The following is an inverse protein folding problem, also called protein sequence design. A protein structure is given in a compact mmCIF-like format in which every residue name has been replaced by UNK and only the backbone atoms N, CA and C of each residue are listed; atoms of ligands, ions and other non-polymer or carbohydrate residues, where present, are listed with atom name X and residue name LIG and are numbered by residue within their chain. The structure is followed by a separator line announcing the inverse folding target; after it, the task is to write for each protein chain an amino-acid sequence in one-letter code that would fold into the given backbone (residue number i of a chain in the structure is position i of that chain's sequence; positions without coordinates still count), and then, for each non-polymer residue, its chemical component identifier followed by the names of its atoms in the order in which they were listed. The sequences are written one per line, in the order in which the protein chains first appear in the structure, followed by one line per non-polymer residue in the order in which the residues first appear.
data_IF_364001574317
#
_entry.id   IF_364001574317
#
_cell.length_a   1.000
_cell.length_b   1.000
_cell.length_c   1.000
_cell.angle_alpha   90.00
_cell.angle_beta   90.00
_cell.angle_gamma   90.00
#
_symmetry.space_group_name_H-M   'P 1'
#
loop_
_entity.id
_entity.type
_entity.pdbx_description
1 polymer ?
#
# COMPACT_ATOMS: atom_id res chain seq x y z
N UNK A 1 -4.74 -14.82 30.14
CA UNK A 1 -4.12 -15.53 29.58
C UNK A 1 -2.56 -15.59 29.32
N UNK A 2 -1.86 -16.52 29.41
CA UNK A 2 -0.38 -16.67 29.09
C UNK A 2 -0.64 -15.79 27.51
N UNK A 3 0.87 -14.66 27.61
CA UNK A 3 1.41 -14.49 26.32
C UNK A 3 1.93 -15.28 25.37
N UNK A 4 1.17 -15.04 24.37
CA UNK A 4 1.99 -16.20 22.97
C UNK A 4 3.50 -15.56 22.27
N UNK A 5 3.78 -16.34 22.30
CA UNK A 5 5.30 -15.91 21.86
C UNK A 5 5.71 -16.51 20.65
N UNK A 6 6.55 -15.60 19.48
CA UNK A 6 6.92 -15.71 18.46
C UNK A 6 8.60 -15.32 18.22
N UNK A 7 9.27 -15.43 17.19
CA UNK A 7 9.94 -15.03 16.59
C UNK A 7 10.62 -13.34 16.33
N UNK A 8 9.47 -13.27 14.99
CA UNK A 8 9.23 -12.21 14.75
C UNK A 8 7.20 -11.91 14.57
N UNK A 9 7.11 -10.99 15.07
CA UNK A 9 5.69 -10.42 15.01
C UNK A 9 6.14 -9.07 14.20
N UNK A 10 5.09 -9.37 13.40
CA UNK A 10 5.01 -8.34 12.16
C UNK A 10 3.29 -7.46 12.05
N UNK A 11 3.29 -6.10 12.47
CA UNK A 11 2.11 -5.61 12.29
C UNK A 11 1.55 -4.78 11.11
N UNK A 12 0.40 -5.41 10.35
CA UNK A 12 -0.10 -5.10 9.45
C UNK A 12 -0.14 -6.12 8.31
N UNK A 13 -0.75 -6.23 7.01
CA UNK A 13 -0.73 -6.79 6.62
C UNK A 13 -0.28 -6.44 5.09
N UNK A 14 -0.10 -4.71 4.78
CA UNK A 14 0.00 -4.44 3.39
C UNK A 14 1.60 -4.53 2.80
N UNK A 15 1.91 -3.65 1.91
CA UNK A 15 2.94 -4.10 0.85
C UNK A 15 4.63 -3.82 1.53
N UNK A 16 4.30 -3.37 3.18
CA UNK A 16 5.40 -2.75 4.21
C UNK A 16 5.49 -3.97 4.78
N UNK A 17 4.39 -4.83 4.81
CA UNK A 17 4.48 -5.89 6.01
C UNK A 17 4.56 -7.42 5.24
N UNK A 18 4.04 -7.42 3.96
CA UNK A 18 3.85 -8.91 3.24
C UNK A 18 5.23 -9.44 2.79
N UNK A 19 6.30 -8.33 2.34
CA UNK A 19 7.80 -8.33 1.79
C UNK A 19 8.47 -9.11 3.22
N UNK A 20 8.66 -8.56 4.52
CA UNK A 20 9.42 -8.78 5.27
C UNK A 20 8.46 -10.43 6.18
N UNK A 21 7.34 -10.12 5.86
CA UNK A 21 6.57 -11.75 6.42
C UNK A 21 7.21 -12.73 5.81
N UNK A 22 7.71 -12.96 4.21
CA UNK A 22 8.18 -14.07 3.60
C UNK A 22 9.13 -14.32 3.56
N UNK A 23 9.99 -13.29 3.56
CA UNK A 23 11.59 -13.18 3.74
C UNK A 23 12.27 -13.94 4.96
N UNK A 24 11.58 -13.55 6.37
CA UNK A 24 11.38 -14.04 7.41
C UNK A 24 11.35 -15.40 7.64
N UNK A 25 9.97 -15.85 7.19
CA UNK A 25 9.70 -17.31 7.02
C UNK A 25 10.52 -17.91 6.32
N UNK A 26 10.83 -17.43 5.57
CA UNK A 26 11.69 -18.82 4.37
C UNK A 26 12.39 -18.52 5.04
N UNK A 27 13.34 -17.60 5.78
CA UNK A 27 14.81 -17.57 6.66
C UNK A 27 14.41 -18.52 8.06
N UNK A 28 13.50 -19.34 7.97
CA UNK A 28 13.37 -20.33 8.94
C UNK A 28 12.63 -19.74 10.65
N UNK A 29 12.24 -18.36 10.71
CA UNK A 29 11.54 -18.01 11.68
C UNK A 29 10.49 -18.27 12.21
N UNK A 30 9.95 -17.88 13.42
CA UNK A 30 8.39 -18.57 13.15
C UNK A 30 8.27 -16.90 13.41
N UNK A 31 7.03 -16.71 12.16
CA UNK A 31 6.66 -15.09 12.00
C UNK A 31 4.91 -15.26 12.45
N UNK A 32 4.75 -14.36 13.27
CA UNK A 32 3.15 -13.92 13.16
C UNK A 32 3.07 -12.59 12.70
N UNK A 33 1.87 -12.59 11.66
CA UNK A 33 1.59 -11.01 11.17
C UNK A 33 0.33 -11.00 11.78
N UNK A 34 -0.49 -9.80 12.01
CA UNK A 34 -1.05 -9.56 12.61
C UNK A 34 -2.11 -7.93 11.91
N UNK A 35 -3.40 -8.14 11.68
CA UNK A 35 -3.95 -7.56 10.66
C UNK A 35 -5.19 -6.99 11.37
N UNK A 36 -5.51 -5.76 11.43
CA UNK A 36 -6.68 -5.33 12.22
C UNK A 36 -8.10 -5.87 11.46
N UNK A 37 -8.16 -5.74 9.95
CA UNK A 37 -8.96 -5.64 9.35
C UNK A 37 -9.84 -6.85 9.44
N UNK A 38 -11.11 -7.64 8.43
CA UNK A 38 -11.25 -9.02 8.13
C UNK A 38 -10.23 -9.42 7.36
N UNK A 39 -9.54 -11.13 7.45
CA UNK A 39 -9.58 -11.64 6.51
C UNK A 39 -10.31 -11.39 4.89
N UNK A 40 -9.49 -12.04 4.14
CA UNK A 40 -10.30 -11.43 2.44
C UNK A 40 -10.13 -12.93 1.93
N UNK A 41 -11.00 -13.60 0.72
CA UNK A 41 -10.84 -14.11 0.16
C UNK A 41 -11.06 -13.60 -1.68
N UNK A 42 -9.83 -13.62 -2.27
CA UNK A 42 -10.84 -12.58 -3.83
C UNK A 42 -11.49 -13.25 -4.62
N UNK A 43 -11.97 -14.65 -4.15
CA UNK A 43 -12.76 -15.26 -5.13
C UNK A 43 -14.19 -14.79 -4.32
N UNK A 44 -14.56 -14.91 -3.15
CA UNK A 44 -16.12 -14.37 -2.17
C UNK A 44 -16.14 -13.58 -2.01
N UNK A 45 -15.07 -12.78 -1.18
CA UNK A 45 -15.17 -11.68 -0.58
C UNK A 45 -15.39 -9.71 -1.96
N UNK A 46 -15.10 -10.01 -3.08
CA UNK A 46 -14.65 -9.14 -3.91
C UNK A 46 -15.92 -8.96 -4.55
N UNK A 47 -16.04 -7.56 -4.92
CA UNK A 47 -17.36 -7.40 -5.70
C UNK A 47 -17.28 -6.23 -6.48
N UNK A 48 -17.86 -6.19 -7.66
CA UNK A 48 -18.06 -5.66 -8.70
C UNK A 48 -19.21 -4.26 -7.80
N UNK A 49 -19.14 -3.77 -7.20
CA UNK A 49 -19.75 -2.86 -6.54
C UNK A 49 -19.21 -1.43 -5.91
N UNK A 50 -20.35 -0.25 -6.01
CA UNK A 50 -19.90 0.98 -5.65
C UNK A 50 -20.65 1.02 -4.21
N UNK A 51 -21.63 -0.13 -3.99
CA UNK A 51 -22.00 0.03 -2.45
C UNK A 51 -21.25 0.66 -0.77
N UNK A 52 -21.67 1.84 -0.65
CA UNK A 52 -21.68 2.25 0.43
C UNK A 52 -21.07 1.21 1.64
N UNK A 53 -21.77 0.19 2.11
CA UNK A 53 -21.46 -0.61 2.74
C UNK A 53 -20.58 -1.64 2.74
N UNK A 54 -20.50 -1.88 0.95
CA UNK A 54 -19.36 -2.50 0.95
C UNK A 54 -17.96 -1.62 0.62
N UNK A 55 -18.10 -0.70 0.08
CA UNK A 55 -16.61 0.17 0.14
C UNK A 55 -16.33 0.51 1.56
N UNK A 56 -16.89 1.16 2.67
CA UNK A 56 -16.44 1.61 3.64
C UNK A 56 -16.75 0.25 4.82
N UNK A 57 -16.74 -1.17 4.43
CA UNK A 57 -16.10 -2.02 4.93
C UNK A 57 -15.01 -2.14 5.04
N UNK A 58 -14.16 -2.33 3.77
CA UNK A 58 -12.48 -2.24 3.72
C UNK A 58 -11.96 -0.55 3.57
N UNK A 59 -12.34 0.41 2.71
CA UNK A 59 -12.17 1.41 2.44
C UNK A 59 -12.47 2.59 3.96
N UNK A 60 -11.31 3.11 4.35
CA UNK A 60 -11.46 3.56 5.22
C UNK A 60 -10.65 4.95 5.60
N UNK A 61 -11.25 6.42 5.59
CA UNK A 61 -10.75 7.34 5.62
C UNK A 61 -10.47 8.33 7.18
N UNK A 62 -9.90 9.23 7.42
CA UNK A 62 -9.27 9.93 8.02
C UNK A 62 -8.80 11.61 7.25
N UNK A 63 -10.26 11.99 7.87
CA UNK A 63 -10.08 14.02 7.95
C UNK A 63 -9.49 14.56 8.39
N UNK A 64 -8.51 15.41 8.67
CA UNK A 64 -7.94 16.77 9.06
C UNK A 64 -8.44 17.87 8.85
N UNK A 65 -7.63 18.94 9.25
CA UNK A 65 -8.14 19.69 8.68
C UNK A 65 -7.51 20.65 7.20
N UNK A 66 -6.45 20.05 6.46
CA UNK A 66 -6.00 20.33 5.08
C UNK A 66 -5.72 19.23 4.49
N UNK A 67 -5.34 17.98 5.15
CA UNK A 67 -5.51 16.67 4.24
C UNK A 67 -6.22 15.22 5.04
N UNK A 68 -6.88 14.66 3.73
CA UNK A 68 -7.99 13.87 3.20
C UNK A 68 -7.32 12.74 3.43
N UNK A 69 -7.36 11.53 4.48
CA UNK A 69 -6.18 9.99 3.88
C UNK A 69 -7.07 9.38 4.27
N UNK A 70 -6.94 8.21 2.55
CA UNK A 70 -7.37 6.73 2.50
C UNK A 70 -6.85 6.08 2.55
N UNK A 71 -7.36 4.75 2.88
CA UNK A 71 -6.83 3.78 2.87
C UNK A 71 -7.01 2.24 2.98
N UNK A 72 -7.26 1.39 2.86
CA UNK A 72 -7.84 -0.01 3.19
C UNK A 72 -7.29 -0.75 5.12
N UNK A 73 -8.29 -0.97 5.44
CA UNK A 73 -8.48 -2.23 6.39
C UNK A 73 -8.76 -3.91 6.34
N UNK A 74 -8.14 -4.66 5.65
CA UNK A 74 -8.42 -5.93 5.34
C UNK A 74 -7.13 -6.20 4.94
N UNK A 75 -6.59 -8.04 5.38
CA UNK A 75 -5.64 -8.92 4.74
C UNK A 75 -5.09 -8.22 3.58
N UNK A 76 -3.82 -7.97 3.56
CA UNK A 76 -3.51 -7.37 1.93
C UNK A 76 -3.11 -5.91 2.33
N UNK A 77 -3.93 -5.40 3.02
CA UNK A 77 -3.95 -3.55 3.04
C UNK A 77 -4.87 -3.28 1.95
N UNK A 78 -3.90 -2.17 1.32
CA UNK A 78 -4.54 -1.47 -0.04
C UNK A 78 -4.14 -2.37 -1.23
N UNK A 79 -3.48 -3.63 -0.91
CA UNK A 79 -3.20 -4.28 -2.23
C UNK A 79 -4.18 -4.62 -3.05
N UNK A 80 -5.55 -4.79 -2.31
CA UNK A 80 -6.99 -5.48 -3.01
C UNK A 80 -7.55 -4.33 -3.31
N UNK A 81 -7.27 -3.38 -3.17
CA UNK A 81 -8.03 -1.70 -3.20
C UNK A 81 -7.22 -0.88 -4.02
N UNK A 82 -6.11 -0.85 -4.27
CA UNK A 82 -5.41 0.01 -5.17
C UNK A 82 -5.78 0.06 -6.72
N UNK A 83 -5.51 1.00 -7.96
CA UNK A 83 -5.56 0.71 -9.24
C UNK A 83 -4.20 0.05 -9.97
N UNK A 84 -3.13 -1.03 -9.57
CA UNK A 84 -1.61 -1.11 -9.90
C UNK A 84 -0.82 -0.92 -10.54
N UNK A 85 -1.14 0.41 -10.68
CA UNK A 85 0.25 1.68 -10.97
C UNK A 85 1.22 0.99 -10.40
N UNK A 86 2.75 1.10 -10.94
CA UNK A 86 3.72 0.62 -10.10
C UNK A 86 4.98 0.95 -10.83
N UNK A 87 4.94 2.38 -10.40
CA UNK A 87 5.98 3.39 -10.45
C UNK A 87 7.66 2.90 -9.99
N UNK A 88 8.46 3.19 -10.52
CA UNK A 88 9.94 3.50 -10.21
C UNK A 88 10.15 4.79 -9.46
N UNK A 89 10.35 5.19 -8.13
CA UNK A 89 11.00 6.24 -7.68
C UNK A 89 12.07 6.69 -8.64
N UNK A 90 11.68 8.09 -9.65
CA UNK A 90 12.94 8.72 -10.17
C UNK A 90 14.00 8.88 -9.40
N UNK A 91 15.07 9.32 -9.88
CA UNK A 91 16.92 9.57 -9.27
C UNK A 91 16.33 10.92 -8.27
N UNK A 92 15.58 11.84 -8.38
CA UNK A 92 15.22 13.02 -7.90
C UNK A 92 14.45 12.77 -6.53
N UNK A 93 13.89 12.10 -6.79
CA UNK A 93 12.90 11.51 -5.80
C UNK A 93 14.18 11.13 -4.16
N UNK A 94 15.45 10.42 -4.79
CA UNK A 94 16.77 10.53 -3.71
C UNK A 94 17.26 11.99 -3.71
N UNK A 95 17.88 12.96 -4.57
CA UNK A 95 18.40 13.76 -4.12
C UNK A 95 17.62 14.83 -3.38
N UNK A 96 16.51 14.77 -3.01
CA UNK A 96 15.76 15.85 -2.20
C UNK A 96 16.36 16.19 -0.88
N UNK A 97 16.56 17.10 -0.52
CA UNK A 97 17.17 18.44 0.52
C UNK A 97 16.29 19.01 1.11
N UNK A 98 16.03 18.97 3.06
CA UNK A 98 15.55 19.67 3.28
C UNK A 98 16.04 21.24 3.04
N UNK A 99 15.20 22.38 3.86
CA UNK A 99 15.53 23.48 3.63
C UNK A 99 16.46 24.26 4.09
N UNK A 100 17.46 23.75 5.32
CA UNK A 100 18.79 23.49 5.40
C UNK A 100 19.87 23.01 4.62
N UNK A 101 19.40 22.59 3.25
CA UNK A 101 20.32 21.84 2.62
C UNK A 101 20.56 20.27 2.54
N UNK A 102 19.92 19.70 3.89
CA UNK A 102 20.47 18.67 4.42
C UNK A 102 20.02 17.58 3.55
N UNK A 103 20.30 16.15 2.91
CA UNK A 103 19.90 14.57 1.85
C UNK A 103 18.62 14.63 2.94
N UNK A 104 17.33 14.28 2.49
CA UNK A 104 16.26 13.53 3.29
C UNK A 104 16.27 12.15 3.29
N UNK A 105 17.36 11.37 1.70
CA UNK A 105 17.84 10.31 2.30
C UNK A 105 19.31 10.03 2.74
N UNK A 106 19.54 8.60 3.54
CA UNK A 106 20.70 8.47 3.85
C UNK A 106 21.90 8.31 2.90
N UNK A 107 23.03 8.55 3.13
CA UNK A 107 24.54 8.13 2.38
C UNK A 107 24.08 6.47 2.15
N UNK A 108 24.02 6.21 0.67
CA UNK A 108 24.19 5.12 0.02
C UNK A 108 22.80 4.54 -0.52
N UNK A 109 21.62 5.49 0.30
CA UNK A 109 20.30 5.02 -0.64
C UNK A 109 20.30 5.86 -1.45
N UNK A 110 20.10 5.44 -2.83
CA UNK A 110 20.25 6.45 -4.24
C UNK A 110 19.38 5.41 -4.61
N UNK A 111 18.67 5.88 -6.58
CA UNK A 111 18.30 4.99 -7.78
C UNK A 111 18.79 3.80 -7.53
N UNK A 112 20.43 3.94 -7.80
CA UNK A 112 21.33 2.63 -8.10
C UNK A 112 21.28 1.41 -7.29
N UNK A 113 21.78 2.03 -6.05
CA UNK A 113 21.11 1.29 -4.77
C UNK A 113 20.03 0.15 -4.60
N UNK A 114 18.96 0.90 -4.99
CA UNK A 114 17.40 0.50 -4.70
C UNK A 114 17.06 -0.39 -6.00
N UNK A 115 17.61 -0.08 -7.33
CA UNK A 115 17.38 -1.01 -8.14
C UNK A 115 17.36 -2.47 -8.11
N UNK A 116 18.15 -3.18 -7.75
CA UNK A 116 17.85 -4.66 -7.22
C UNK A 116 16.78 -5.08 -6.32
N UNK A 117 16.14 -3.84 -5.92
CA UNK A 117 14.97 -4.27 -4.91
C UNK A 117 14.11 -4.07 -5.78
N UNK A 118 13.11 -2.86 -6.18
CA UNK A 118 13.16 -2.65 -7.46
C UNK A 118 12.19 -3.85 -8.36
N UNK A 119 13.76 -4.54 -8.80
CA UNK A 119 13.59 -6.23 -9.71
C UNK A 119 12.79 -6.62 -8.94
N UNK A 120 13.29 -6.90 -7.64
CA UNK A 120 12.73 -8.50 -7.09
C UNK A 120 11.03 -8.37 -6.45
N UNK A 121 10.55 -6.80 -6.23
CA UNK A 121 8.94 -6.02 -6.48
C UNK A 121 8.60 -6.41 -7.57
N UNK A 122 8.83 -5.79 -8.72
CA UNK A 122 8.17 -5.81 -9.74
C UNK A 122 8.40 -7.02 -10.29
N UNK A 123 9.25 -8.11 -10.23
CA UNK A 123 9.09 -9.84 -10.59
C UNK A 123 8.14 -10.43 -9.38
N UNK A 124 7.69 -10.29 -8.54
CA UNK A 124 7.02 -10.42 -7.68
C UNK A 124 5.65 -10.03 -7.43
N UNK A 125 5.75 -8.83 -7.68
CA UNK A 125 4.28 -8.37 -8.41
C UNK A 125 3.87 -8.58 -9.75
N UNK A 126 4.65 -9.32 -11.19
CA UNK A 126 4.78 -9.46 -12.24
C UNK A 126 4.32 -8.16 -12.74
N UNK A 127 5.29 -7.10 -12.61
CA UNK A 127 4.72 -5.73 -13.28
C UNK A 127 5.33 -5.77 -14.58
N UNK A 128 4.42 -5.33 -15.10
CA UNK A 128 4.39 -4.97 -16.89
C UNK A 128 4.16 -3.93 -17.38
N UNK A 129 4.24 -3.21 -18.40
CA UNK A 129 3.57 -2.04 -19.31
C UNK A 129 2.34 -2.95 -19.97
N UNK A 130 1.53 -2.04 -19.84
CA UNK A 130 0.13 -2.44 -20.68
C UNK A 130 0.40 -2.59 -21.81
N UNK A 131 -0.07 -3.49 -22.69
CA UNK A 131 0.33 -3.34 -24.14
C UNK A 131 -0.77 -2.43 -25.16
N UNK A 132 -0.02 -2.11 -25.98
CA UNK A 132 -0.72 -0.74 -26.83
C UNK A 132 -2.50 -1.11 -27.25
N UNK A 133 -2.81 -2.52 -27.65
CA UNK A 133 -3.49 -2.63 -28.07
C UNK A 133 -4.96 -3.10 -26.64
N UNK A 134 -4.41 -3.01 -25.35
CA UNK A 134 -5.25 -2.70 -24.53
C UNK A 134 -4.66 -1.74 -23.65
N UNK A 135 -4.78 -0.42 -23.85
CA UNK A 135 -4.76 0.49 -23.40
C UNK A 135 -6.66 1.43 -23.70
N UNK A 136 -7.35 1.53 -22.38
CA UNK A 136 -8.72 2.22 -22.48
C UNK A 136 -8.77 3.21 -23.44
N UNK A 137 -10.16 3.31 -24.37
CA UNK A 137 -10.17 4.45 -24.92
C UNK A 137 -10.34 5.78 -24.24
N UNK A 138 -10.23 5.88 -22.88
CA UNK A 138 -9.64 7.03 -21.93
C UNK A 138 -8.58 7.54 -21.91
N UNK A 139 -7.40 6.17 -21.98
CA UNK A 139 -6.22 6.46 -22.35
C UNK A 139 -5.40 6.96 -23.63
N UNK A 140 -6.18 6.76 -24.17
CA UNK A 140 -6.35 7.07 -25.51
C UNK A 140 -6.42 8.71 -26.60
N UNK A 141 -7.46 8.99 -25.17
CA UNK A 141 -8.27 10.35 -25.55
C UNK A 141 -6.74 11.37 -24.46
N UNK A 142 -6.40 10.50 -23.65
CA UNK A 142 -5.51 11.64 -22.99
C UNK A 142 -4.38 11.50 -23.43
N UNK A 143 -3.81 10.43 -24.11
CA UNK A 143 -2.13 10.55 -25.40
C UNK A 143 -3.00 11.58 -26.81
N UNK A 144 -4.32 11.68 -26.78
CA UNK A 144 -3.93 12.36 -28.15
C UNK A 144 -4.32 14.14 -27.49
N UNK A 145 -4.82 14.36 -26.21
CA UNK A 145 -4.56 15.59 -25.56
C UNK A 145 -3.27 16.22 -25.53
N UNK A 146 -2.11 15.58 -24.93
CA UNK A 146 -0.98 15.49 -24.85
C UNK A 146 -0.14 15.75 -26.20
N UNK A 147 -0.63 14.49 -27.22
CA UNK A 147 0.24 15.09 -28.31
C UNK A 147 -0.65 16.34 -29.00
N UNK A 148 -1.56 16.65 -28.91
CA UNK A 148 -1.84 18.02 -29.47
C UNK A 148 -1.54 19.51 -28.97
N UNK A 149 -1.10 19.27 -27.56
CA UNK A 149 -0.32 19.90 -26.58
C UNK A 149 1.34 20.41 -27.13
N UNK A 150 1.83 19.15 -28.11
CA UNK A 150 2.94 19.16 -27.53
C UNK A 150 3.85 18.59 -26.74
N UNK A 151 3.32 17.92 -26.40
CA UNK A 151 3.93 16.79 -24.98
C UNK A 151 3.84 15.24 -25.05
N UNK A 152 4.62 14.61 -24.59
CA UNK A 152 5.13 13.41 -24.77
C UNK A 152 4.05 12.55 -23.27
N UNK A 153 3.75 11.50 -24.02
CA UNK A 153 3.07 10.60 -22.58
C UNK A 153 3.38 8.85 -23.07
N UNK A 154 3.47 7.94 -21.96
CA UNK A 154 4.04 6.72 -22.22
C UNK A 154 2.75 5.83 -21.57
N UNK A 155 2.76 4.74 -21.95
CA UNK A 155 1.76 3.75 -21.05
C UNK A 155 2.87 3.27 -19.61
N UNK A 156 1.54 3.40 -18.75
CA UNK A 156 1.64 3.40 -17.03
C UNK A 156 2.10 1.88 -17.19
N UNK A 157 3.30 1.52 -16.09
CA UNK A 157 3.61 0.17 -15.57
C UNK A 157 2.59 -0.41 -14.61
N UNK A 158 1.68 -1.65 -14.63
CA UNK A 158 0.99 -2.12 -13.77
C UNK A 158 1.36 -3.64 -13.51
N UNK A 159 0.93 -3.96 -11.50
CA UNK A 159 0.92 -4.75 -11.37
C UNK A 159 -0.32 -5.60 -10.99
N UNK A 160 -0.39 -6.67 -13.14
CA UNK A 160 -1.33 -7.38 -13.54
C UNK A 160 -1.39 -8.59 -14.12
N UNK A 161 -1.94 -9.44 -14.77
CA UNK A 161 -1.96 -10.63 -15.33
C UNK A 161 -3.26 -10.92 -15.74
N UNK A 162 -3.58 -10.67 -16.90
CA UNK A 162 -4.86 -10.96 -17.41
C UNK A 162 -6.30 -10.38 -17.00
N UNK A 163 -5.65 -8.96 -17.33
CA UNK A 163 -6.79 -8.23 -17.16
C UNK A 163 -7.94 -8.04 -17.93
N UNK A 164 -8.97 -8.33 -17.43
CA UNK A 164 -10.36 -8.05 -18.30
C UNK A 164 -10.96 -6.88 -18.46
N UNK A 165 -10.38 -5.76 -18.10
CA UNK A 165 -10.80 -4.62 -18.22
C UNK A 165 -12.15 -3.75 -17.56
N UNK A 166 -12.45 -4.27 -16.15
CA UNK A 166 -13.53 -4.51 -15.76
C UNK A 166 -13.91 -3.26 -14.91
N UNK A 167 -13.07 -1.90 -14.52
CA UNK A 167 -13.49 -1.07 -13.88
C UNK A 167 -13.62 -1.10 -12.69
N UNK A 168 -13.70 -1.92 -11.94
CA UNK A 168 -13.77 -2.19 -10.63
C UNK A 168 -12.68 -2.38 -9.96
N UNK A 169 -11.61 -1.71 -10.44
CA UNK A 169 -9.90 -1.42 -9.60
C UNK A 169 -10.32 -1.52 -8.37
N UNK A 170 -10.70 -0.75 -7.49
CA UNK A 170 -10.36 -0.22 -5.88
C UNK A 170 -11.64 -0.73 -5.01
N UNK A 171 -12.49 -1.88 -5.64
CA UNK A 171 -13.75 -2.93 -4.78
C UNK A 171 -13.19 -4.10 -5.02
N UNK A 172 -12.10 -4.50 -5.49
CA UNK A 172 -11.41 -5.79 -5.85
C UNK A 172 -11.53 -6.49 -6.81
N UNK A 173 -10.59 -7.29 -7.99
CA UNK A 173 -10.88 -7.79 -8.53
C UNK A 173 -11.43 -9.55 -8.49
N UNK A 174 -12.52 -9.76 -8.87
CA UNK A 174 -13.16 -10.89 -8.76
C UNK A 174 -12.35 -11.77 -9.70
N UNK A 175 -11.57 -11.27 -11.03
CA UNK A 175 -11.28 -12.49 -11.83
C UNK A 175 -9.70 -12.74 -11.77
N UNK A 176 -9.33 -12.12 -10.34
CA UNK A 176 -7.82 -12.97 -10.01
C UNK A 176 -6.63 -12.08 -10.48
N UNK A 177 -6.50 -10.78 -11.64
CA UNK A 177 -5.90 -10.49 -12.48
C UNK A 177 -5.28 -9.39 -11.38
N UNK A 178 -5.58 -8.44 -11.04
CA UNK A 178 -4.99 -7.55 -9.87
C UNK A 178 -3.74 -8.53 -9.32
N UNK A 179 -2.24 -8.47 -9.29
CA UNK A 179 -1.11 -9.01 -8.63
C UNK A 179 -1.42 -8.68 -7.31
N UNK A 180 -2.11 -8.71 -6.16
CA UNK A 180 -2.31 -8.04 -5.23
C UNK A 180 -1.45 -8.76 -3.87
N UNK A 181 -1.43 -8.63 -2.80
CA UNK A 181 -0.55 -9.34 -2.07
C UNK A 181 -0.88 -10.91 -1.25
N UNK A 182 -2.84 -11.35 -1.95
CA UNK A 182 -3.57 -12.31 -1.72
C UNK A 182 -2.95 -13.02 -2.72
N UNK A 183 -2.25 -12.83 -3.38
CA UNK A 183 -2.05 -13.69 -4.76
C UNK A 183 -0.14 -13.78 -4.81
N UNK A 184 0.67 -13.38 -3.62
CA UNK A 184 1.62 -13.29 -4.44
C UNK A 184 2.63 -13.92 -2.86
N UNK A 185 3.01 -12.44 -2.13
CA UNK A 185 3.73 -12.66 -0.82
C UNK A 185 2.89 -13.19 0.00
N UNK A 186 1.29 -12.75 0.76
CA UNK A 186 0.67 -13.32 1.71
C UNK A 186 0.70 -15.43 2.05
N UNK A 187 0.09 -15.81 0.45
CA UNK A 187 0.26 -17.33 0.31
C UNK A 187 1.58 -17.75 0.41
N UNK A 188 2.60 -17.41 -0.02
CA UNK A 188 3.76 -17.18 0.06
C UNK A 188 4.29 -17.78 1.43
N UNK A 189 3.77 -17.00 2.40
CA UNK A 189 4.44 -16.62 3.49
C UNK A 189 4.18 -17.69 4.30
N UNK A 190 2.72 -18.13 4.41
CA UNK A 190 1.96 -18.60 5.00
C UNK A 190 2.08 -20.45 4.70
N UNK A 191 2.84 -20.46 3.28
CA UNK A 191 3.28 -21.72 2.80
C UNK A 191 4.94 -21.96 3.42
N UNK A 192 5.68 -21.10 3.86
CA UNK A 192 6.58 -21.01 4.47
C UNK A 192 6.50 -20.76 6.11
N UNK A 193 5.58 -21.02 6.62
CA UNK A 193 5.09 -21.25 7.79
C UNK A 193 4.61 -20.26 8.75
N UNK A 194 4.64 -18.90 8.57
CA UNK A 194 4.08 -17.90 8.88
C UNK A 194 2.14 -17.70 8.93
N UNK A 195 1.74 -17.56 10.43
CA UNK A 195 0.77 -17.35 11.21
C UNK A 195 0.05 -15.65 10.81
N UNK A 196 -0.97 -15.85 9.64
CA UNK A 196 -1.69 -14.76 9.97
C UNK A 196 -3.09 -14.63 10.75
N UNK A 197 -3.09 -13.54 11.88
CA UNK A 197 -4.55 -13.10 12.73
C UNK A 197 -5.11 -11.82 12.08
N UNK A 198 -6.23 -12.34 11.19
CA UNK A 198 -6.82 -11.15 11.43
C UNK A 198 -7.90 -10.95 12.25
N UNK A 199 -8.92 -9.82 12.22
CA UNK A 199 -9.56 -9.21 12.62
C UNK A 199 -8.53 -8.71 14.12
N UNK A 200 -7.79 -8.52 14.19
CA UNK A 200 -6.99 -8.13 15.49
C UNK A 200 -6.01 -6.79 15.50
N UNK A 201 -6.15 -6.28 16.36
CA UNK A 201 -5.32 -4.69 16.34
C UNK A 201 -4.35 -4.89 17.13
N UNK A 202 -2.95 -4.19 16.79
CA UNK A 202 -2.17 -3.85 17.67
C UNK A 202 -2.52 -2.72 18.21
N UNK A 203 -2.50 -2.04 19.63
CA UNK A 203 -2.21 -1.09 20.07
C UNK A 203 -1.74 -0.48 21.06
N UNK A 204 -0.47 -1.40 21.54
CA UNK A 204 0.76 -0.75 22.38
C UNK A 204 1.88 -1.72 22.53
N UNK A 205 3.16 -1.45 22.28
CA UNK A 205 4.51 -2.03 22.56
C UNK A 205 5.18 -1.43 23.78
N UNK A 206 5.78 -2.90 24.13
CA UNK A 206 6.17 -2.43 25.36
C UNK A 206 7.60 -3.12 25.53
N UNK A 207 9.03 -2.28 25.80
CA UNK A 207 9.88 -3.22 26.15
C UNK A 207 9.61 -4.16 27.03
N UNK A 208 10.44 -5.65 27.39
CA UNK A 208 10.17 -6.40 28.38
C UNK A 208 11.36 -6.04 28.93
N UNK A 209 12.40 -5.54 28.46
CA UNK A 209 14.06 -5.51 29.44
C UNK A 209 14.42 -4.39 29.21
N UNK A 210 15.34 -3.80 29.52
CA UNK A 210 16.22 -2.27 29.10
C UNK A 210 16.99 -2.67 27.96
N UNK A 211 17.45 -1.57 26.62
CA UNK A 211 18.48 -2.23 26.37
C UNK A 211 19.74 -2.51 27.12
N UNK A 212 20.38 -3.72 26.91
CA UNK A 212 21.47 -4.11 27.22
C UNK A 212 22.61 -3.28 26.70
N UNK A 213 23.72 -3.39 27.41
CA UNK A 213 25.24 -2.47 26.51
C UNK A 213 25.82 -3.35 25.65
N UNK A 214 25.46 -4.62 25.41
CA UNK A 214 26.13 -5.35 24.08
C UNK A 214 25.09 -5.16 23.01
N UNK A 215 26.35 -4.59 22.15
CA UNK A 215 25.58 -4.76 20.49
C UNK A 215 26.45 -5.20 19.85
N UNK A 216 26.40 -6.20 20.23
CA UNK A 216 27.15 -7.08 19.16
C UNK A 216 25.68 -8.31 18.20
N UNK A 217 26.31 -8.54 17.41
CA UNK A 217 24.57 -9.07 16.58
C UNK A 217 24.96 -10.31 16.61
N UNK A 218 23.64 -10.91 17.47
CA UNK A 218 23.36 -12.27 17.78
C UNK A 218 22.58 -13.04 17.02
N UNK A 219 22.39 -14.51 16.77
CA UNK A 219 21.31 -15.03 16.02
C UNK A 219 20.02 -14.59 16.37
N UNK A 220 18.41 -14.25 15.61
CA UNK A 220 17.55 -13.73 16.30
C UNK A 220 17.16 -14.99 17.41
N UNK A 221 17.24 -16.07 16.86
CA UNK A 221 16.67 -17.25 17.57
C UNK A 221 17.40 -17.88 19.06
N UNK A 222 18.71 -16.77 19.52
CA UNK A 222 19.19 -16.87 20.71
C UNK A 222 18.97 -15.85 21.36
N UNK A 223 18.26 -14.99 21.32
CA UNK A 223 17.86 -13.70 21.91
C UNK A 223 16.54 -13.59 22.59
N UNK A 224 16.10 -14.07 23.81
CA UNK A 224 14.99 -14.02 24.79
C UNK A 224 13.85 -12.21 23.94
N UNK A 225 12.46 -12.92 24.30
CA UNK A 225 11.94 -11.89 23.88
C UNK A 225 11.75 -10.58 24.14
N UNK A 226 11.97 -9.78 23.24
CA UNK A 226 12.58 -7.86 23.88
C UNK A 226 11.00 -7.26 23.64
N UNK A 227 9.88 -7.56 23.19
CA UNK A 227 9.34 -7.11 23.20
C UNK A 227 7.59 -7.31 23.62
N UNK A 228 6.74 -6.94 23.98
CA UNK A 228 5.49 -7.44 24.07
C UNK A 228 4.76 -6.68 23.77
N UNK A 229 3.24 -7.15 22.60
CA UNK A 229 2.82 -6.24 21.76
C UNK A 229 1.40 -6.31 22.32
N UNK A 230 0.29 -5.74 22.86
CA UNK A 230 -1.20 -5.73 23.12
C UNK A 230 -1.98 -5.61 21.92
N UNK A 231 -2.28 -6.83 22.24
CA UNK A 231 -3.64 -6.83 20.65
C UNK A 231 -5.24 -6.74 21.04
N UNK A 232 -5.95 -6.12 20.48
CA UNK A 232 -7.50 -6.20 20.82
C UNK A 232 -8.26 -6.97 19.45
N UNK A 233 -9.24 -7.76 19.77
CA UNK A 233 -10.20 -8.18 18.94
C UNK A 233 -10.69 -7.20 18.37
N UNK A 234 -10.89 -6.89 16.78
CA UNK A 234 -11.64 -5.95 15.91
C UNK A 234 -13.29 -6.00 16.60
N UNK A 235 -13.79 -7.41 16.76
CA UNK A 235 -14.88 -7.51 16.80
C UNK A 235 -15.33 -7.67 17.81
N UNK A 236 -14.37 -7.86 19.15
CA UNK A 236 -15.02 -7.96 20.62
C UNK A 236 -14.06 -6.96 21.57
N UNK A 237 -13.94 -6.13 21.61
CA UNK A 237 -12.55 -5.33 22.02
C UNK A 237 -12.22 -5.28 23.39
N UNK A 238 -13.55 -5.99 24.11
CA UNK A 238 -13.01 -6.51 25.59
C UNK A 238 -11.89 -7.79 25.86
N UNK A 239 -12.15 -8.50 24.50
CA UNK A 239 -11.08 -9.37 23.75
C UNK A 239 -9.96 -9.17 23.36
N UNK A 240 -8.47 -9.63 24.25
CA UNK A 240 -7.09 -9.25 23.61
C UNK A 240 -5.90 -10.77 24.02
N UNK A 241 -4.99 -10.04 23.10
CA UNK A 241 -3.93 -10.81 23.46
C UNK A 241 -2.69 -10.23 24.01
N UNK A 242 -1.52 -10.72 24.81
CA UNK A 242 -0.37 -10.53 24.78
C UNK A 242 0.53 -11.41 23.80
N UNK A 243 1.02 -10.55 22.54
CA UNK A 243 2.23 -11.17 21.79
C UNK A 243 3.52 -11.00 22.68
N UNK A 244 4.34 -11.67 23.03
CA UNK A 244 5.78 -11.81 23.20
C UNK A 244 6.69 -11.72 21.33
N UNK A 245 8.01 -11.19 21.20
CA UNK A 245 7.95 -10.97 19.68
C UNK A 245 9.99 -10.62 20.34
N UNK A 246 10.74 -11.25 19.18
CA UNK A 246 11.99 -11.12 19.88
C UNK A 246 12.45 -9.60 18.86
N UNK A 247 11.46 -9.43 17.10
CA UNK A 247 11.35 -8.54 16.51
C UNK A 247 10.20 -7.97 16.21
N UNK A 248 9.44 -7.00 16.55
CA UNK A 248 8.68 -6.21 16.13
C UNK A 248 8.75 -5.64 14.27
N UNK A 249 8.11 -6.02 13.58
CA UNK A 249 8.04 -5.18 12.47
C UNK A 249 7.09 -4.35 12.22
N UNK A 250 7.18 -2.95 11.85
CA UNK A 250 5.87 -2.42 11.78
C UNK A 250 5.18 -1.99 10.23
N UNK A 251 4.55 -2.61 9.85
CA UNK A 251 4.01 -2.29 8.32
C UNK A 251 2.06 -2.08 8.71
N UNK A 252 1.76 -1.27 9.75
CA UNK A 252 0.36 -1.12 9.37
C UNK A 252 -0.09 0.29 8.44
N UNK A 253 0.85 0.47 8.16
CA UNK A 253 0.63 2.05 6.73
C UNK A 253 1.41 3.10 7.57
N UNK A 254 1.18 4.35 6.68
CA UNK A 254 1.35 5.71 7.33
C UNK A 254 0.66 6.18 8.75
N UNK A 255 -0.42 5.56 9.01
CA UNK A 255 -1.33 6.20 9.82
C UNK A 255 -1.06 5.18 11.11
N UNK A 256 -1.25 3.89 10.91
CA UNK A 256 -1.41 2.89 11.71
C UNK A 256 -0.14 2.30 12.53
N UNK A 257 0.90 2.90 11.72
CA UNK A 257 2.19 3.09 12.52
C UNK A 257 2.91 3.71 13.00
N UNK A 258 2.36 5.39 12.66
CA UNK A 258 2.26 6.52 13.29
C UNK A 258 1.63 6.29 14.73
N UNK A 259 0.25 5.69 14.98
CA UNK A 259 -0.62 6.06 15.71
C UNK A 259 -0.06 4.93 16.91
N UNK A 260 0.06 3.50 16.50
CA UNK A 260 0.85 3.00 17.70
C UNK A 260 2.21 2.99 18.13
N UNK A 261 2.82 3.80 17.72
CA UNK A 261 4.47 4.41 18.01
C UNK A 261 3.92 5.21 19.01
N UNK A 262 3.00 6.00 19.10
CA UNK A 262 2.35 7.28 19.52
C UNK A 262 1.64 6.84 21.07
N UNK A 263 0.96 5.82 20.34
CA UNK A 263 0.20 5.46 21.89
C UNK A 263 1.40 4.39 22.62
N UNK A 264 2.40 4.12 21.95
CA UNK A 264 3.09 3.37 22.57
C UNK A 264 4.26 4.16 23.67
N UNK A 265 4.19 5.41 23.22
CA UNK A 265 5.39 6.75 23.45
C UNK A 265 5.61 6.79 25.02
N UNK A 266 5.17 6.20 26.42
CA UNK A 266 4.97 6.40 27.40
C UNK A 266 6.29 5.22 27.59
N UNK A 267 6.37 3.99 26.74
CA UNK A 267 7.03 2.43 27.05
C UNK A 267 8.14 2.56 26.04
N UNK A 268 8.22 3.79 25.10
CA UNK A 268 9.48 3.62 24.42
C UNK A 268 10.39 5.20 24.59
N UNK A 269 11.19 5.40 25.83
CA UNK A 269 11.21 6.89 26.02
C UNK A 269 12.27 7.54 24.82
N UNK A 270 13.07 6.67 24.23
CA UNK A 270 13.81 6.91 22.94
C UNK A 270 12.79 7.00 21.91
N UNK A 271 11.83 7.06 21.46
CA UNK A 271 10.97 7.33 20.10
C UNK A 271 11.74 8.83 19.96
N UNK A 272 12.01 9.07 19.07
CA UNK A 272 11.87 10.14 18.30
C UNK A 272 10.78 11.17 18.28
N UNK A 273 10.83 12.34 18.76
CA UNK A 273 10.10 13.43 18.10
C UNK A 273 9.59 13.65 17.13
N UNK A 274 9.98 13.13 15.87
CA UNK A 274 9.09 13.24 14.49
C UNK A 274 8.32 12.02 14.43
N UNK A 275 8.02 11.25 15.04
CA UNK A 275 6.93 9.65 15.19
C UNK A 275 5.56 10.98 15.06
N UNK A 276 4.99 10.92 13.87
CA UNK A 276 3.71 11.10 14.31
C UNK A 276 3.78 12.87 13.40
N UNK A 277 4.83 13.12 12.72
CA UNK A 277 5.26 14.60 11.78
C UNK A 277 5.14 13.96 10.57
N UNK A 278 5.66 14.82 9.53
CA UNK A 278 6.20 15.12 8.22
C UNK A 278 5.41 13.81 7.48
N UNK A 279 4.09 13.95 7.21
CA UNK A 279 3.41 13.18 6.67
C UNK A 279 3.29 13.69 5.23
N UNK A 280 3.56 13.15 4.12
CA UNK A 280 3.65 13.69 2.81
C UNK A 280 2.48 12.62 2.07
N UNK A 281 2.09 13.77 1.39
CA UNK A 281 0.21 13.02 0.49
C UNK A 281 1.22 12.77 -0.84
N UNK A 282 2.01 12.78 -1.14
CA UNK A 282 2.44 12.64 -2.59
C UNK A 282 2.15 13.49 -3.75
N UNK A 283 1.38 14.26 -3.08
CA UNK A 283 1.72 15.87 -4.20
C UNK A 283 0.29 15.64 -5.07
N UNK A 284 -1.09 14.63 -4.55
CA UNK A 284 -1.95 14.21 -5.37
C UNK A 284 -3.09 14.99 -5.77
N UNK A 285 -3.26 15.57 -6.50
CA UNK A 285 -3.99 17.03 -7.17
C UNK A 285 -4.93 15.86 -8.12
N UNK A 286 -6.57 16.34 -8.69
CA UNK A 286 -7.28 16.04 -9.58
C UNK A 286 -7.53 17.50 -9.87
N UNK A 287 -7.71 16.84 -11.31
CA UNK A 287 -8.61 18.48 -11.91
C UNK A 287 -9.08 17.24 -13.41
N UNK A 288 -10.13 17.89 -13.71
CA UNK A 288 -11.48 17.44 -14.59
C UNK A 288 -11.53 18.76 -15.65
N UNK A 289 -11.90 17.90 -16.64
CA UNK A 289 -11.79 18.92 -17.77
C UNK A 289 -13.48 17.89 -18.69
N UNK A 290 -14.59 18.78 -19.15
CA UNK A 290 -15.32 18.13 -20.45
C UNK A 290 -14.51 18.01 -21.57
N UNK A 291 -14.87 16.68 -22.08
CA UNK A 291 -14.31 16.53 -23.46
C UNK A 291 -15.67 16.65 -24.67
N UNK A 292 -15.10 17.69 -25.73
CA UNK A 292 -15.79 18.12 -27.05
C UNK A 292 -17.05 16.87 -27.11
N UNK A 293 -18.23 17.18 -27.44
CA UNK A 293 -18.90 15.96 -27.99
C UNK A 293 -18.78 15.18 -28.94
N UNK A 294 -18.02 15.86 -30.16
CA UNK A 294 -18.21 15.18 -31.44
C UNK A 294 -16.45 14.11 -31.23
N UNK A 295 -15.88 14.19 -29.85
CA UNK A 295 -14.86 12.85 -29.58
C UNK A 295 -15.67 11.40 -29.37
N UNK A 296 -15.76 10.67 -29.52
CA UNK A 296 -15.74 9.51 -29.34
C UNK A 296 -16.01 8.84 -27.92
N UNK A 297 -16.92 8.27 -27.67
CA UNK A 297 -17.45 8.32 -26.07
C UNK A 297 -15.83 7.50 -25.22
N UNK A 298 -15.82 7.85 -24.07
CA UNK A 298 -14.62 7.16 -23.57
C UNK A 298 -15.41 6.10 -22.85
N UNK A 299 -14.66 4.85 -22.39
CA UNK A 299 -15.13 3.83 -22.16
C UNK A 299 -15.36 3.54 -20.53
N UNK A 300 -16.38 4.76 -20.50
CA UNK A 300 -16.99 5.23 -19.01
C UNK A 300 -17.42 3.76 -18.19
N UNK A 301 -17.93 3.12 -18.39
CA UNK A 301 -18.33 1.71 -17.56
C UNK A 301 -17.19 0.32 -18.27
N UNK A 302 -16.35 0.22 -18.90
CA UNK A 302 -15.07 -1.03 -19.19
C UNK A 302 -14.11 -0.25 -19.04
N UNK A 303 -13.02 -0.97 -19.42
CA UNK A 303 -11.98 -0.74 -19.19
C UNK A 303 -10.87 -0.52 -18.05
N UNK A 304 -9.88 -0.32 -17.48
CA UNK A 304 -9.16 0.16 -16.11
C UNK A 304 -9.54 0.79 -15.62
N UNK A 305 -9.70 1.11 -14.04
CA UNK A 305 -9.59 2.42 -13.75
C UNK A 305 -8.65 3.72 -13.81
N UNK A 306 -7.74 2.81 -13.66
CA UNK A 306 -6.87 3.68 -14.12
C UNK A 306 -6.32 3.37 -15.77
N UNK A 307 -6.53 4.90 -16.46
CA UNK A 307 -6.53 4.83 -18.10
C UNK A 307 -5.29 4.21 -18.45
N UNK A 308 -4.44 4.09 -18.21
CA UNK A 308 -3.07 3.30 -18.27
C UNK A 308 -2.11 4.08 -19.06
N UNK A 309 -2.29 5.31 -18.56
CA UNK A 309 -1.45 6.72 -19.73
C UNK A 309 -0.91 7.25 -18.36
N UNK A 310 0.52 7.91 -18.59
CA UNK A 310 1.16 8.58 -17.56
C UNK A 310 2.15 9.80 -18.75
N UNK A 311 2.19 10.74 -17.86
CA UNK A 311 3.51 11.52 -18.86
C UNK A 311 3.91 12.12 -17.70
N UNK A 312 5.69 11.80 -18.16
CA UNK A 312 6.51 12.44 -17.64
C UNK A 312 7.39 13.63 -17.65
N UNK A 313 6.83 14.16 -18.85
CA UNK A 313 7.22 15.44 -19.62
C UNK A 313 7.45 16.37 -18.46
N UNK A 314 7.11 16.92 -17.60
CA UNK A 314 7.21 17.54 -16.22
C UNK A 314 8.04 17.33 -15.12
N UNK A 315 8.19 16.38 -15.06
CA UNK A 315 8.84 15.90 -13.70
C UNK A 315 10.75 16.32 -13.83
N UNK A 316 10.93 16.61 -14.85
CA UNK A 316 12.28 17.29 -14.93
C UNK A 316 12.27 19.13 -13.86
N UNK A 317 11.19 19.48 -15.01
CA UNK A 317 10.56 21.14 -15.23
C UNK A 317 10.01 21.35 -13.51
N UNK A 318 9.05 20.56 -13.33
CA UNK A 318 8.35 20.79 -12.10
C UNK A 318 8.47 19.81 -10.94
N UNK A 319 8.88 19.10 -11.54
CA UNK A 319 8.52 17.51 -9.77
C UNK A 319 7.24 16.98 -10.23
N UNK A 320 6.69 16.87 -11.22
CA UNK A 320 5.59 16.35 -11.70
C UNK A 320 5.62 15.51 -12.49
N UNK A 321 4.69 13.93 -12.23
CA UNK A 321 3.96 13.60 -13.49
C UNK A 321 2.43 13.87 -13.47
N UNK A 322 1.11 13.36 -15.10
CA UNK A 322 0.44 13.70 -15.27
C UNK A 322 0.07 11.97 -15.50
N UNK A 323 -1.25 11.92 -14.69
CA UNK A 323 -1.79 10.60 -15.43
C UNK A 323 -2.98 10.75 -15.67
N UNK A 324 -3.45 10.26 -16.56
CA UNK A 324 -5.03 10.03 -16.85
C UNK A 324 -5.56 9.25 -15.49
N UNK A 325 -6.94 9.87 -15.13
CA UNK A 325 -7.81 9.32 -13.84
C UNK A 325 -9.12 9.20 -14.89
N UNK A 326 -9.78 7.83 -14.49
CA UNK A 326 -11.12 7.75 -14.86
C UNK A 326 -11.86 7.94 -13.43
N UNK A 327 -13.28 8.50 -13.43
CA UNK A 327 -14.25 8.58 -12.01
C UNK A 327 -14.74 7.04 -12.47
N UNK A 328 -14.97 6.42 -10.91
CA UNK A 328 -15.34 5.32 -11.20
C UNK A 328 -16.56 5.52 -11.46
N UNK A 329 -17.30 4.93 -11.62
CA UNK A 329 -18.63 5.15 -12.28
C UNK A 329 -19.79 5.48 -10.80
N UNK A 330 -19.69 6.41 -10.59
CA UNK A 330 -20.88 6.31 -9.72
C UNK A 330 -22.56 6.36 -10.08
N UNK A 331 -22.65 5.04 -9.90
CA UNK A 331 -24.47 4.84 -10.61
C UNK A 331 -25.44 6.00 -10.17
N UNK A 332 -25.00 6.99 -9.79
CA UNK A 332 -25.64 8.26 -9.16
C UNK A 332 -25.77 9.50 -9.98
N UNK A 333 -25.28 9.64 -11.44
CA UNK A 333 -24.40 10.52 -11.96
C UNK A 333 -25.56 10.22 -13.32
N UNK A 334 -27.26 10.24 -12.97
CA UNK A 334 -28.23 10.64 -13.92
C UNK A 334 -28.75 12.20 -14.28
N UNK A 335 -28.18 12.96 -14.98
CA UNK A 335 -28.73 13.97 -15.55
C UNK A 335 -30.25 13.34 -16.37
N UNK A 336 -31.49 13.25 -15.56
CA UNK A 336 -32.81 13.23 -16.61
C UNK A 336 -32.28 15.14 -17.25
N UNK A 337 -31.99 15.04 -18.25
CA UNK A 337 -32.57 16.38 -19.33
C UNK A 337 -34.49 16.24 -19.85
N UNK A 338 -35.39 16.89 -19.03
CA UNK A 338 -36.36 17.18 -19.68
C UNK A 338 -36.59 18.22 -21.10
#
# INVERSE_FOLDING_TARGET
MRPVTTDVLIVGSGFGAAAPALRLSRAGYGVTVVEKGPGLNPRSDFRQTQDPKYVTRYLKSLSGDHLGATFAEALGGGSGFYEMVSLRAPSQAFEQVDDGGRPLWPDGVDRAALDPFYDRAESMLRVEQIPVGQVPKTGLLFSLLMKNLGYSCDRAPYAVRGCLGSGFCVTGCIYGAKQSLLLNYLPRSQEAGARLLTGLEAVSIRPLRPPGPDRRARPLTTVPPRYEVLCRSTAHPSRGCRIRARLVVLGGGTIGTARLLLASRRHLPGLSHHVGRNICFNGSLKAAALIPEDLPDGDMFTGRSHPGMISYQFLESHGLTIAAAKPLPLQLVASARI
#
